data_IF_274829024964
#
_entry.id   IF_274829024964
#
_cell.length_a   1.000
_cell.length_b   1.000
_cell.length_c   1.000
_cell.angle_alpha   90.00
_cell.angle_beta   90.00
_cell.angle_gamma   90.00
#
_symmetry.space_group_name_H-M   'P 1'
#
loop_
_entity.id
_entity.type
_entity.pdbx_description
1 polymer ?
#
# COMPACT_ATOMS: atom_id res chain seq x y z
N UNK A 1 0.38 -7.34 -14.36
CA UNK A 1 -1.26 -7.35 -14.00
C UNK A 1 -1.44 -8.25 -12.86
N UNK A 2 -1.11 -9.52 -12.50
CA UNK A 2 -1.75 -10.43 -11.92
C UNK A 2 -1.01 -9.71 -10.14
N UNK A 3 0.31 -9.42 -9.95
CA UNK A 3 0.73 -9.21 -8.96
C UNK A 3 0.17 -7.84 -8.48
N UNK A 4 -0.37 -7.17 -9.25
CA UNK A 4 -1.18 -5.73 -8.67
C UNK A 4 -2.60 -5.72 -8.80
N UNK A 5 -3.00 -7.38 -8.84
CA UNK A 5 -4.16 -7.39 -8.49
C UNK A 5 -5.02 -6.89 -10.03
N UNK A 6 -4.58 -6.71 -10.90
CA UNK A 6 -5.27 -5.65 -12.14
C UNK A 6 -5.83 -6.32 -13.11
N UNK A 7 -6.21 -7.55 -12.97
CA UNK A 7 -6.82 -8.33 -14.25
C UNK A 7 -7.99 -7.79 -14.68
N UNK A 8 -8.88 -7.06 -14.10
CA UNK A 8 -10.00 -6.87 -14.16
C UNK A 8 -9.93 -5.86 -15.42
N UNK A 9 -8.91 -5.89 -15.62
CA UNK A 9 -8.37 -4.50 -17.44
C UNK A 9 -8.73 -5.66 -18.49
N UNK A 10 -8.66 -6.75 -17.97
CA UNK A 10 -9.16 -7.74 -19.52
C UNK A 10 -10.45 -8.03 -19.69
N UNK A 11 -11.31 -8.01 -18.63
CA UNK A 11 -12.55 -7.70 -18.58
C UNK A 11 -13.25 -6.66 -19.64
N UNK A 12 -12.64 -5.67 -19.54
CA UNK A 12 -12.87 -4.41 -20.34
C UNK A 12 -13.07 -4.65 -21.89
N UNK A 13 -14.21 -3.85 -22.57
CA UNK A 13 -14.82 -4.35 -23.86
C UNK A 13 -13.33 -3.92 -25.03
N UNK A 14 -12.52 -3.42 -24.41
CA UNK A 14 -11.25 -2.96 -25.25
C UNK A 14 -10.17 -3.55 -24.56
N UNK A 15 -9.88 -4.63 -23.01
CA UNK A 15 -9.03 -4.77 -22.86
C UNK A 15 -7.73 -4.04 -22.17
N UNK A 16 -6.61 -3.99 -22.50
CA UNK A 16 -5.52 -3.12 -22.44
C UNK A 16 -5.71 -2.34 -23.19
N UNK A 17 -5.79 -2.02 -24.30
CA UNK A 17 -6.29 -0.82 -24.74
C UNK A 17 -7.70 -0.25 -24.73
N UNK A 18 -8.54 -0.18 -23.49
CA UNK A 18 -9.24 0.56 -23.16
C UNK A 18 -9.06 1.99 -23.03
N UNK A 19 -9.51 2.81 -23.13
CA UNK A 19 -9.31 4.46 -23.28
C UNK A 19 -9.08 4.71 -21.60
N UNK A 20 -8.30 5.55 -21.06
CA UNK A 20 -8.44 6.19 -20.02
C UNK A 20 -8.50 7.69 -19.77
N UNK A 21 -9.91 7.97 -19.23
CA UNK A 21 -10.48 8.92 -19.04
C UNK A 21 -9.90 10.11 -18.10
N UNK A 22 -10.35 11.61 -18.72
CA UNK A 22 -9.16 12.45 -17.98
C UNK A 22 -9.20 11.75 -16.50
N UNK A 23 -7.95 12.16 -15.66
CA UNK A 23 -8.19 11.50 -14.35
C UNK A 23 -8.98 10.24 -14.01
N UNK A 24 -8.56 9.37 -15.48
CA UNK A 24 -9.05 8.14 -14.70
C UNK A 24 -10.65 7.96 -13.86
N UNK A 25 -10.97 8.83 -14.15
CA UNK A 25 -12.94 8.47 -14.08
C UNK A 25 -13.50 7.66 -14.21
N UNK A 26 -13.17 6.68 -15.76
CA UNK A 26 -14.24 5.42 -15.63
C UNK A 26 -13.50 4.58 -14.76
N UNK A 27 -12.33 4.25 -13.58
CA UNK A 27 -11.90 3.24 -12.94
C UNK A 27 -12.47 3.93 -11.59
N UNK A 28 -12.48 2.73 -10.83
CA UNK A 28 -12.67 2.96 -9.41
C UNK A 28 -11.49 3.74 -8.55
N UNK A 29 -11.40 4.14 -7.07
CA UNK A 29 -10.44 4.88 -6.48
C UNK A 29 -9.56 3.33 -6.47
N UNK A 30 -9.60 2.57 -6.16
CA UNK A 30 -9.01 0.88 -5.78
C UNK A 30 -8.31 0.73 -7.34
N UNK A 31 -9.38 0.37 -8.60
CA UNK A 31 -8.92 0.11 -9.05
C UNK A 31 -7.43 0.70 -10.47
N UNK A 32 -7.86 2.46 -9.95
CA UNK A 32 -6.87 3.46 -10.70
C UNK A 32 -5.66 3.18 -9.63
N UNK A 33 -5.29 2.40 -8.46
CA UNK A 33 -4.34 2.77 -6.96
C UNK A 33 -4.02 1.43 -7.91
N UNK A 34 -4.28 0.36 -7.81
CA UNK A 34 -3.85 -1.28 -8.97
C UNK A 34 -3.08 -0.84 -9.91
N UNK A 35 -3.80 -0.11 -10.99
CA UNK A 35 -3.06 0.32 -12.35
C UNK A 35 -1.85 0.78 -11.58
N UNK A 36 -1.47 2.12 -11.24
CA UNK A 36 -0.40 2.67 -10.64
C UNK A 36 0.82 1.85 -10.12
N UNK A 37 0.04 1.06 -9.41
CA UNK A 37 1.16 0.00 -8.53
C UNK A 37 1.78 -0.86 -10.07
N UNK A 38 0.68 -1.45 -10.94
CA UNK A 38 1.06 -2.25 -12.11
C UNK A 38 2.01 -1.67 -13.04
N UNK A 39 2.13 -0.31 -12.97
CA UNK A 39 2.63 0.84 -14.06
C UNK A 39 4.41 0.91 -13.11
N UNK A 40 4.36 1.02 -12.15
CA UNK A 40 5.42 1.48 -10.75
C UNK A 40 6.66 0.12 -11.31
N UNK A 41 5.92 -1.59 -11.03
CA UNK A 41 6.39 -2.61 -11.04
C UNK A 41 7.15 -2.80 -12.50
N UNK A 42 6.38 -2.11 -13.97
CA UNK A 42 7.27 -2.41 -15.06
C UNK A 42 8.59 -1.73 -14.42
N UNK A 43 9.23 -1.10 -14.07
CA UNK A 43 10.47 -0.07 -14.41
C UNK A 43 11.48 -0.96 -13.44
N UNK A 44 11.73 -2.37 -13.10
CA UNK A 44 12.19 -2.99 -11.88
C UNK A 44 13.50 -2.48 -11.23
N UNK A 45 13.21 -1.75 -10.66
CA UNK A 45 13.86 -0.22 -9.88
C UNK A 45 14.18 -0.62 -8.84
N UNK A 46 15.85 -0.23 -8.06
CA UNK A 46 16.57 -0.68 -7.39
C UNK A 46 15.81 -0.11 -5.40
N UNK A 47 14.36 1.05 -5.80
CA UNK A 47 13.84 1.67 -4.89
C UNK A 47 11.78 1.77 -5.11
N UNK A 48 11.37 1.11 -4.69
CA UNK A 48 9.75 1.40 -4.68
C UNK A 48 9.27 2.12 -3.83
N UNK A 49 8.46 3.70 -4.14
CA UNK A 49 7.71 4.45 -2.93
C UNK A 49 5.87 4.39 -3.35
N UNK A 50 5.92 3.59 -2.30
CA UNK A 50 3.96 3.73 -2.44
C UNK A 50 3.67 4.83 -1.25
N UNK A 51 3.00 5.71 -1.69
CA UNK A 51 2.49 7.16 -0.81
C UNK A 51 0.92 6.75 -1.21
N UNK A 52 0.27 6.29 -0.42
CA UNK A 52 -0.74 5.93 -0.11
C UNK A 52 -1.71 5.24 -0.86
N UNK A 53 -0.55 4.47 -1.43
CA UNK A 53 -0.92 3.27 -2.67
C UNK A 53 -2.08 2.45 -2.51
N UNK A 54 -2.43 2.65 -1.13
CA UNK A 54 -3.50 1.22 -0.60
C UNK A 54 -4.96 1.32 -0.11
N UNK A 55 -4.78 2.72 0.04
CA UNK A 55 -6.01 3.27 0.92
C UNK A 55 -7.33 3.38 0.70
N UNK A 56 -7.68 3.08 -0.93
CA UNK A 56 -8.62 2.91 -1.39
C UNK A 56 -9.54 1.18 -1.87
N UNK A 57 -8.13 0.66 -1.28
CA UNK A 57 -8.29 -1.56 -1.31
C UNK A 57 -9.09 -1.48 -0.33
N UNK A 58 -10.25 -2.64 -0.43
CA UNK A 58 -10.41 -3.64 0.63
C UNK A 58 -9.69 -4.58 1.20
N UNK A 59 -9.47 -5.02 2.68
CA UNK A 59 -8.57 -5.46 3.27
C UNK A 59 -8.08 -6.68 2.57
N UNK A 60 -9.10 -7.29 1.81
CA UNK A 60 -8.39 -8.81 0.95
C UNK A 60 -7.96 -8.68 -0.03
N UNK A 61 -8.25 -7.38 -0.53
CA UNK A 61 -7.02 -6.99 -2.11
C UNK A 61 -5.62 -6.57 -1.64
N UNK A 62 -5.85 -5.70 -0.78
CA UNK A 62 -4.67 -5.22 0.21
C UNK A 62 -3.80 -6.51 0.55
N UNK A 63 -4.55 -7.38 1.14
CA UNK A 63 -3.17 -8.45 1.79
C UNK A 63 -2.87 -9.26 0.92
N UNK A 64 -3.82 -9.27 -0.60
CA UNK A 64 -3.34 -10.01 -1.41
C UNK A 64 -1.98 -9.47 -2.19
N UNK A 65 -2.24 -8.18 -2.53
CA UNK A 65 -1.60 -7.26 -3.59
C UNK A 65 -0.03 -7.06 -2.65
N UNK A 66 -0.39 -6.90 -1.38
CA UNK A 66 1.21 -6.66 -0.61
C UNK A 66 1.72 -8.16 -0.51
N UNK A 67 1.06 -9.17 -0.19
CA UNK A 67 1.94 -10.87 -0.06
C UNK A 67 2.59 -10.81 -1.89
N UNK A 68 2.06 -10.41 -2.62
CA UNK A 68 2.55 -10.40 -4.66
C UNK A 68 3.17 -10.00 -4.92
N UNK A 69 3.14 -8.32 -4.05
CA UNK A 69 4.58 -7.45 -4.00
C UNK A 69 5.76 -7.90 -3.74
N UNK A 70 5.95 -8.65 -1.99
CA UNK A 70 6.94 -8.86 -1.86
C UNK A 70 7.62 -10.15 -2.71
N UNK A 71 7.18 -11.06 -3.28
CA UNK A 71 7.82 -11.55 -4.28
C UNK A 71 8.32 -10.50 -5.38
N UNK A 72 8.11 -9.47 -5.92
CA UNK A 72 8.26 -8.78 -6.99
C UNK A 72 9.46 -7.81 -7.03
N UNK A 73 9.11 -7.32 -5.08
CA UNK A 73 10.70 -6.40 -4.90
C UNK A 73 11.43 -6.66 -4.17
N UNK A 74 11.69 -8.16 -4.09
CA UNK A 74 12.87 -8.70 -2.84
C UNK A 74 14.23 -8.60 -3.16
N UNK A 75 14.34 -8.02 -4.59
CA UNK A 75 16.04 -7.42 -4.46
C UNK A 75 15.68 -5.74 -4.56
N UNK A 76 14.68 -4.82 -4.22
CA UNK A 76 14.59 -3.79 -3.91
C UNK A 76 13.95 -3.23 -2.67
N UNK A 77 14.26 -2.22 -2.47
CA UNK A 77 14.14 -1.31 -1.31
C UNK A 77 12.97 -0.52 -1.31
N UNK A 78 11.60 -0.78 -0.51
CA UNK A 78 10.46 -0.82 -0.89
C UNK A 78 10.00 0.43 0.37
N UNK A 79 9.73 1.73 0.12
CA UNK A 79 9.22 2.61 1.17
C UNK A 79 7.74 2.81 0.73
N UNK A 80 6.34 2.37 2.01
CA UNK A 80 5.02 2.40 2.45
C UNK A 80 5.02 3.54 3.29
N UNK A 81 4.33 4.93 2.28
CA UNK A 81 3.59 5.80 3.42
C UNK A 81 2.43 5.05 3.41
N UNK A 82 2.05 5.09 4.62
CA UNK A 82 0.42 4.67 4.74
C UNK A 82 -0.12 4.80 5.98
N UNK A 83 -1.26 5.02 6.02
CA UNK A 83 -2.37 5.29 7.66
C UNK A 83 -2.84 4.56 7.99
N UNK A 84 -2.65 3.70 7.41
CA UNK A 84 -3.60 1.91 8.06
C UNK A 84 -2.04 0.80 8.74
N UNK A 85 -2.11 0.40 9.88
CA UNK A 85 -1.52 -0.32 10.21
C UNK A 85 -1.48 -1.67 10.41
N UNK A 86 -2.50 -1.99 9.27
CA UNK A 86 -2.32 -3.56 9.00
C UNK A 86 -1.52 -3.62 7.67
N UNK A 87 -1.04 -2.13 6.92
CA UNK A 87 -0.25 -2.40 5.70
C UNK A 87 0.81 -2.50 6.50
N UNK A 88 1.46 -1.64 7.14
CA UNK A 88 2.88 -2.13 7.72
C UNK A 88 3.65 -2.29 8.75
N UNK A 89 2.17 -3.28 9.26
CA UNK A 89 2.42 -4.76 10.68
C UNK A 89 3.53 -5.09 10.52
N UNK A 90 4.28 -5.97 9.15
CA UNK A 90 5.33 -6.50 8.79
C UNK A 90 6.44 -5.84 7.98
N UNK A 91 6.21 -4.55 8.19
CA UNK A 91 7.74 -3.85 7.85
C UNK A 91 8.84 -4.09 8.56
N UNK A 92 9.68 -4.17 8.24
CA UNK A 92 11.11 -4.67 9.04
C UNK A 92 11.75 -3.47 9.50
N UNK A 93 11.42 -2.18 9.38
CA UNK A 93 11.72 -0.47 10.00
C UNK A 93 10.24 0.01 9.83
N UNK A 94 9.50 0.84 10.96
CA UNK A 94 8.53 1.68 10.53
C UNK A 94 8.95 2.62 11.56
N UNK A 95 8.91 4.32 10.95
CA UNK A 95 9.11 5.38 11.12
C UNK A 95 7.71 6.47 11.35
N UNK A 96 7.83 6.58 12.80
CA UNK A 96 6.50 7.00 13.25
C UNK A 96 6.83 8.65 12.95
N UNK A 97 5.76 9.48 12.30
CA UNK A 97 6.21 11.41 12.16
C UNK A 97 4.98 11.77 13.10
N UNK A 98 5.37 12.59 13.85
CA UNK A 98 4.24 13.88 14.28
C UNK A 98 4.69 15.01 14.37
N UNK A 99 3.72 15.88 13.69
CA UNK A 99 3.98 17.40 13.71
C UNK A 99 5.65 17.59 12.78
N UNK A 100 5.56 16.83 11.76
CA UNK A 100 7.24 16.83 11.15
C UNK A 100 8.34 16.24 11.94
N UNK A 101 8.27 15.64 12.60
CA UNK A 101 9.30 15.07 13.71
C UNK A 101 9.16 13.75 13.78
N UNK A 102 10.42 12.92 13.65
CA UNK A 102 10.49 11.37 13.83
C UNK A 102 10.27 11.41 15.39
N UNK A 103 9.08 10.61 16.06
CA UNK A 103 8.68 10.79 17.47
C UNK A 103 9.22 8.73 17.33
N UNK A 104 9.11 7.58 16.77
CA UNK A 104 9.43 6.30 16.96
C UNK A 104 9.97 5.81 15.69
N UNK A 105 11.00 5.06 15.72
CA UNK A 105 11.60 4.14 14.81
C UNK A 105 11.82 2.61 15.68
N UNK A 106 11.73 1.83 14.51
CA UNK A 106 11.52 0.25 14.78
C UNK A 106 10.44 -0.40 14.41
N UNK A 107 10.51 -1.50 14.90
CA UNK A 107 8.77 -3.00 14.88
C UNK A 107 8.18 -2.62 14.86
N UNK A 108 7.12 -3.03 14.61
CA UNK A 108 5.56 -2.70 15.27
C UNK A 108 5.63 -3.28 16.74
N UNK A 109 6.41 -4.38 16.87
CA UNK A 109 6.09 -4.58 18.90
C UNK A 109 6.75 -3.50 19.26
N UNK A 110 8.48 -3.35 18.97
CA UNK A 110 9.06 -2.27 19.50
C UNK A 110 7.86 -0.93 19.97
N UNK A 111 7.60 -0.60 18.75
CA UNK A 111 6.85 0.55 18.62
C UNK A 111 5.36 0.66 19.43
N UNK A 112 4.69 -0.69 20.00
CA UNK A 112 3.82 -0.41 20.77
C UNK A 112 4.03 -0.34 22.39
N UNK A 113 5.14 -1.19 22.87
CA UNK A 113 5.88 -0.96 23.65
C UNK A 113 6.51 0.92 24.29
N UNK A 114 6.96 0.96 23.21
CA UNK A 114 8.02 2.40 22.93
C UNK A 114 7.47 3.57 22.73
N UNK A 115 6.76 3.83 21.83
CA UNK A 115 5.69 4.81 21.36
C UNK A 115 4.50 5.01 21.26
N UNK A 116 3.90 5.87 22.14
CA UNK A 116 2.65 6.07 22.77
C UNK A 116 1.84 6.35 22.03
N UNK A 117 2.60 6.99 20.51
CA UNK A 117 1.68 8.28 19.41
C UNK A 117 1.42 6.65 18.74
N UNK A 118 2.48 6.25 18.52
CA UNK A 118 2.32 4.71 17.29
C UNK A 118 1.12 4.43 17.85
N UNK A 119 1.26 3.55 19.13
CA UNK A 119 -0.03 2.65 19.90
C UNK A 119 -1.41 2.97 20.00
N UNK A 120 -1.53 4.83 20.58
CA UNK A 120 -2.69 5.31 20.23
C UNK A 120 -3.45 5.37 18.56
N UNK A 121 -2.43 5.41 17.84
CA UNK A 121 -3.18 5.15 16.50
C UNK A 121 -3.47 3.53 16.43
N UNK A 122 -2.74 2.68 16.68
CA UNK A 122 -2.98 1.27 16.59
C UNK A 122 -4.45 0.91 16.94
N UNK A 123 -4.21 1.72 18.55
CA UNK A 123 -5.39 1.11 19.38
C UNK A 123 -6.90 1.86 18.61
N UNK A 124 -6.04 2.49 18.25
CA UNK A 124 -8.07 3.28 17.61
C UNK A 124 -8.29 2.73 16.15
N UNK A 125 -7.52 1.78 15.52
CA UNK A 125 -7.83 1.11 14.29
C UNK A 125 -8.43 0.06 14.76
N UNK A 126 -7.91 -0.53 15.86
CA UNK A 126 -8.87 -2.00 16.22
C UNK A 126 -9.80 -2.17 16.85
N UNK A 127 -10.37 -0.65 17.37
CA UNK A 127 -11.47 -0.83 17.81
C UNK A 127 -12.53 -0.01 16.89
N UNK A 128 -12.63 0.39 15.59
CA UNK A 128 -13.27 0.80 14.86
C UNK A 128 -13.62 -0.11 13.60
N UNK A 129 -13.09 -1.17 13.71
CA UNK A 129 -13.00 -2.85 12.88
C UNK A 129 -14.05 -3.95 13.47
N UNK A 130 -15.10 -3.08 13.91
CA UNK A 130 -15.93 -4.00 14.79
C UNK A 130 -17.54 -3.44 13.54
#
# INVERSE_FOLDING_TARGET
>A
LEVAQSTFVLDQPQGLDTPVAQGGTNFSGGQRQRLAIARALMKHADLYIFDDSFSALDFKTDAALRHALQGETCDAAVLIIAQRISTILHADQIVVLKDGEIVGLGTHDELMETCEVYRAIAESQMKGGE
#
